data_IF_254134212927
#
_entry.id   IF_254134212927
#
_cell.length_a   1.000
_cell.length_b   1.000
_cell.length_c   1.000
_cell.angle_alpha   90.00
_cell.angle_beta   90.00
_cell.angle_gamma   90.00
#
_symmetry.space_group_name_H-M   'P 1'
#
loop_
_entity.id
_entity.type
_entity.pdbx_description
1 polymer ?
#
# COMPACT_ATOMS: atom_id res chain seq x y z
N UNK A 1 -12.87 -4.10 8.68
CA UNK A 1 -12.08 -4.09 9.79
C UNK A 1 -10.69 -4.86 9.57
N UNK A 2 -10.55 -5.12 8.10
CA UNK A 2 -9.31 -6.11 7.57
C UNK A 2 -8.06 -4.91 7.50
N UNK A 3 -8.38 -3.43 7.44
CA UNK A 3 -7.13 -2.38 7.16
C UNK A 3 -6.47 -1.77 8.83
N UNK A 4 -7.75 -2.14 9.17
CA UNK A 4 -7.34 -1.30 10.92
C UNK A 4 -8.08 -0.37 10.70
N UNK A 5 -8.89 0.56 9.73
CA UNK A 5 -9.66 1.80 9.39
C UNK A 5 -10.63 2.06 10.62
N UNK A 6 -10.85 3.02 11.20
CA UNK A 6 -11.89 3.68 11.83
C UNK A 6 -12.91 4.08 10.46
N UNK A 7 -14.80 4.37 10.83
CA UNK A 7 -15.44 5.03 10.03
C UNK A 7 -14.64 6.16 8.97
N UNK A 8 -14.09 6.69 9.76
CA UNK A 8 -13.55 8.64 9.27
C UNK A 8 -12.96 8.68 8.11
N UNK A 9 -11.71 7.64 8.37
CA UNK A 9 -10.85 7.10 7.86
C UNK A 9 -11.28 6.88 6.76
N UNK A 10 -12.47 5.63 6.80
CA UNK A 10 -12.98 4.56 5.35
C UNK A 10 -13.55 5.43 4.36
N UNK A 11 -14.32 6.24 5.24
CA UNK A 11 -14.93 7.76 4.52
C UNK A 11 -14.45 8.69 3.19
N UNK A 12 -13.23 9.13 4.18
CA UNK A 12 -12.00 9.44 3.65
C UNK A 12 -11.43 9.07 2.01
N UNK A 13 -10.95 8.10 2.45
CA UNK A 13 -10.18 6.90 1.71
C UNK A 13 -11.24 6.87 0.00
N UNK A 14 -12.94 6.82 1.06
CA UNK A 14 -13.92 5.89 -0.26
C UNK A 14 -13.72 7.54 -1.00
N UNK A 15 -13.38 8.88 -0.96
CA UNK A 15 -14.13 10.32 -1.48
C UNK A 15 -13.24 10.14 -2.24
N UNK A 16 -11.72 9.88 -1.62
CA UNK A 16 -10.34 10.01 -2.86
C UNK A 16 -10.21 8.77 -3.82
N UNK A 17 -10.69 8.05 -3.53
CA UNK A 17 -11.43 6.80 -4.67
C UNK A 17 -12.25 7.30 -5.69
N UNK A 18 -13.01 7.87 -5.44
CA UNK A 18 -14.05 8.72 -6.59
C UNK A 18 -13.33 10.33 -7.57
N UNK A 19 -12.87 10.26 -6.27
CA UNK A 19 -11.63 11.76 -7.25
C UNK A 19 -10.52 10.89 -8.33
N UNK A 20 -10.30 10.20 -7.28
CA UNK A 20 -9.26 8.96 -8.47
C UNK A 20 -10.19 8.41 -9.51
N UNK A 21 -11.02 8.05 -9.26
CA UNK A 21 -11.32 7.19 -10.88
C UNK A 21 -12.19 8.51 -11.86
N UNK A 22 -12.50 9.65 -11.01
CA UNK A 22 -13.12 10.62 -11.98
C UNK A 22 -11.90 11.46 -12.80
N UNK A 23 -10.76 11.30 -12.35
CA UNK A 23 -9.44 11.88 -12.71
C UNK A 23 -8.45 10.90 -13.68
N UNK A 24 -9.45 9.74 -13.83
CA UNK A 24 -8.63 8.95 -14.48
C UNK A 24 -9.37 8.73 -16.13
N UNK A 25 -10.50 9.38 -15.29
CA UNK A 25 -11.80 9.00 -16.71
C UNK A 25 -11.29 10.62 -17.57
N UNK A 26 -10.77 11.66 -16.77
CA UNK A 26 -10.40 12.66 -17.48
C UNK A 26 -9.06 13.14 -17.72
N UNK A 27 -7.73 12.14 -17.49
CA UNK A 27 -6.85 11.84 -18.02
C UNK A 27 -6.20 10.83 -18.75
N UNK A 28 -5.72 11.46 -20.46
CA UNK A 28 -5.24 11.05 -21.16
C UNK A 28 -3.90 9.46 -20.64
N UNK A 29 -3.58 10.02 -19.58
CA UNK A 29 -2.58 9.22 -18.98
C UNK A 29 -3.25 7.95 -17.38
N UNK A 30 -2.39 7.10 -17.89
CA UNK A 30 -2.24 5.67 -16.79
C UNK A 30 -1.88 7.06 -15.66
N UNK A 31 -2.97 6.71 -14.42
CA UNK A 31 -3.13 6.99 -13.19
C UNK A 31 -2.54 5.71 -12.23
N UNK A 32 -2.14 5.92 -11.31
CA UNK A 32 -1.42 5.21 -9.80
C UNK A 32 -2.00 5.46 -8.91
N UNK A 33 -3.00 4.75 -8.42
CA UNK A 33 -3.71 5.10 -6.95
C UNK A 33 -2.32 5.16 -5.81
N UNK A 34 -2.66 5.57 -4.69
CA UNK A 34 -2.42 5.52 -3.48
C UNK A 34 -2.64 4.09 -2.85
N UNK A 35 -1.97 3.41 -1.67
CA UNK A 35 -2.23 2.61 -1.13
C UNK A 35 -3.85 2.30 -0.70
N UNK A 36 -4.00 3.75 -0.17
CA UNK A 36 -5.22 3.78 0.37
C UNK A 36 -6.59 3.73 -0.23
N UNK A 37 -6.75 4.42 -1.53
CA UNK A 37 -7.31 4.75 -2.38
C UNK A 37 -7.39 3.04 -3.23
N UNK A 38 -5.88 2.79 -3.65
CA UNK A 38 -6.24 1.10 -4.13
C UNK A 38 -7.14 -0.32 -3.64
N UNK A 39 -7.09 -0.20 -2.19
CA UNK A 39 -7.59 -0.48 -1.34
C UNK A 39 -9.69 -0.81 -1.60
N UNK A 40 -9.52 0.52 -1.72
CA UNK A 40 -10.65 1.28 -1.70
C UNK A 40 -11.55 0.27 -3.15
N UNK A 41 -10.46 0.97 -4.14
CA UNK A 41 -10.55 0.66 -5.86
C UNK A 41 -10.77 -0.66 -5.75
N UNK A 42 -9.71 -1.73 -4.77
CA UNK A 42 -9.63 -3.17 -5.56
C UNK A 42 -11.40 -3.87 -4.19
N UNK A 43 -11.88 -3.26 -3.21
CA UNK A 43 -12.89 -3.59 -2.61
C UNK A 43 -14.46 -3.26 -3.66
N UNK A 44 -14.53 -2.21 -4.09
CA UNK A 44 -15.31 -2.03 -5.39
C UNK A 44 -15.02 -3.16 -6.38
N UNK A 45 -14.22 -3.74 -6.78
CA UNK A 45 -13.75 -4.59 -7.91
C UNK A 45 -15.02 -5.78 -7.92
N UNK A 46 -14.63 -6.40 -6.28
CA UNK A 46 -15.79 -7.24 -6.05
C UNK A 46 -16.98 -7.24 -5.75
N UNK A 47 -17.61 -5.95 -5.82
CA UNK A 47 -18.97 -5.92 -6.26
C UNK A 47 -19.48 -5.39 -7.93
N UNK A 48 -18.89 -6.93 -8.84
CA UNK A 48 -18.76 -6.85 -10.39
C UNK A 48 -19.94 -5.96 -11.02
N UNK A 49 -21.42 -6.66 -10.16
CA UNK A 49 -22.61 -6.30 -11.45
C UNK A 49 -22.99 -4.69 -10.89
N UNK A 50 -22.25 -3.87 -9.66
CA UNK A 50 -21.98 -2.67 -9.41
C UNK A 50 -21.11 -1.72 -10.21
N UNK A 51 -20.11 -2.45 -9.98
CA UNK A 51 -18.97 -1.99 -11.00
C UNK A 51 -18.68 -1.98 -12.32
N UNK A 52 -18.82 -2.69 -13.03
CA UNK A 52 -19.44 -2.99 -14.57
C UNK A 52 -20.43 -2.62 -15.22
N UNK A 53 -21.62 -2.69 -14.29
CA UNK A 53 -23.25 -2.69 -15.07
C UNK A 53 -23.57 -0.97 -14.94
N UNK A 54 -23.06 -0.61 -13.65
CA UNK A 54 -23.55 0.82 -13.47
C UNK A 54 -22.22 1.54 -13.51
N UNK A 55 -20.86 1.59 -12.25
CA UNK A 55 -20.08 2.57 -11.87
C UNK A 55 -19.58 2.92 -13.12
N UNK A 56 -19.05 2.18 -13.51
CA UNK A 56 -18.40 2.13 -15.04
C UNK A 56 -19.07 2.96 -16.41
N UNK A 57 -20.08 1.98 -16.74
CA UNK A 57 -20.80 2.67 -17.91
C UNK A 57 -22.02 3.99 -17.44
N UNK A 58 -22.57 3.90 -16.26
CA UNK A 58 -23.46 4.99 -15.83
C UNK A 58 -22.72 6.56 -15.12
N UNK A 59 -22.19 6.10 -14.78
CA UNK A 59 -21.72 6.79 -13.14
C UNK A 59 -20.12 7.41 -13.56
N UNK A 60 -18.83 6.89 -14.11
CA UNK A 60 -17.76 7.13 -14.75
C UNK A 60 -17.76 7.40 -15.92
N UNK A 61 -18.76 6.90 -17.07
CA UNK A 61 -18.55 6.96 -18.44
C UNK A 61 -17.26 6.57 -19.58
N UNK A 62 -16.18 6.05 -18.29
CA UNK A 62 -15.38 5.23 -18.78
C UNK A 62 -15.12 3.89 -17.99
N UNK A 63 -14.40 2.76 -18.86
CA UNK A 63 -14.21 1.81 -18.52
C UNK A 63 -12.57 1.74 -17.53
N UNK A 64 -12.68 1.67 -16.46
CA UNK A 64 -11.45 1.59 -15.37
C UNK A 64 -11.25 0.67 -15.10
N UNK A 65 -9.79 0.01 -15.75
CA UNK A 65 -9.39 -1.55 -15.87
C UNK A 65 -8.54 -1.17 -14.76
N UNK A 66 -8.08 -1.99 -13.74
CA UNK A 66 -6.88 -2.31 -12.79
C UNK A 66 -6.37 -3.33 -13.49
N UNK A 67 -4.58 -3.13 -14.03
CA UNK A 67 -4.01 -4.20 -14.35
C UNK A 67 -3.22 -4.80 -12.95
N UNK A 68 -2.84 -5.86 -13.23
CA UNK A 68 -1.78 -6.58 -11.99
C UNK A 68 -0.07 -6.10 -12.78
N UNK A 69 0.40 -6.09 -11.67
CA UNK A 69 1.46 -5.88 -11.37
C UNK A 69 2.49 -7.07 -12.11
N UNK A 70 3.60 -6.98 -12.81
CA UNK A 70 4.28 -8.34 -12.81
C UNK A 70 5.60 -8.17 -12.12
N UNK A 71 5.84 -6.89 -11.42
CA UNK A 71 7.12 -6.83 -10.69
C UNK A 71 8.24 -6.72 -11.19
N UNK A 72 9.31 -5.88 -10.59
CA UNK A 72 10.65 -6.16 -10.82
C UNK A 72 10.63 -4.00 -10.79
N UNK A 73 12.11 -3.89 -10.77
CA UNK A 73 12.93 -2.87 -10.57
C UNK A 73 12.26 -1.85 -11.98
N UNK A 74 12.26 -1.77 -12.79
CA UNK A 74 11.52 -1.46 -14.38
C UNK A 74 10.30 -1.15 -14.02
N UNK A 75 9.82 -1.71 -13.87
CA UNK A 75 8.05 -1.52 -13.59
C UNK A 75 8.05 -0.63 -11.99
N UNK A 76 8.96 -0.90 -11.20
CA UNK A 76 9.21 0.03 -9.90
C UNK A 76 9.43 1.38 -10.26
N UNK A 77 10.09 1.82 -11.01
CA UNK A 77 10.48 3.09 -11.91
C UNK A 77 9.03 3.64 -12.32
N UNK A 78 8.73 2.58 -13.52
CA UNK A 78 8.03 3.35 -14.20
C UNK A 78 6.30 3.15 -12.99
N UNK A 79 5.96 2.76 -12.25
CA UNK A 79 4.78 2.96 -11.30
C UNK A 79 5.05 4.39 -10.55
N UNK A 80 6.75 4.72 -9.96
CA UNK A 80 6.93 5.93 -9.36
C UNK A 80 6.56 6.79 -10.25
N UNK A 81 6.95 6.55 -11.56
CA UNK A 81 6.63 8.16 -12.28
C UNK A 81 5.30 8.18 -12.72
N UNK A 82 4.51 7.20 -13.04
CA UNK A 82 3.29 7.18 -13.25
C UNK A 82 2.60 8.03 -11.24
N UNK A 83 3.04 7.48 -10.49
CA UNK A 83 2.58 8.01 -9.15
C UNK A 83 3.05 9.56 -8.90
N UNK A 84 3.90 10.28 -9.22
CA UNK A 84 4.54 11.24 -9.47
C UNK A 84 3.31 12.53 -10.13
N UNK A 85 3.13 11.93 -11.79
CA UNK A 85 2.66 12.37 -12.66
C UNK A 85 0.67 12.35 -11.85
N UNK A 86 0.45 11.36 -11.15
CA UNK A 86 -0.92 11.29 -10.26
C UNK A 86 -0.99 12.45 -9.34
N UNK A 87 -0.12 12.92 -8.99
CA UNK A 87 -0.36 13.87 -7.89
C UNK A 87 -0.64 15.16 -8.59
N UNK A 88 0.44 14.95 -9.38
CA UNK A 88 0.11 16.66 -10.20
C UNK A 88 -1.04 17.12 -11.12
N UNK A 89 -1.69 15.87 -11.63
CA UNK A 89 -2.93 15.58 -12.11
C UNK A 89 -3.80 16.41 -11.32
N UNK A 90 -3.74 15.14 -10.00
CA UNK A 90 -4.79 15.83 -8.96
C UNK A 90 -4.71 16.97 -8.61
N UNK A 91 -3.55 17.78 -8.63
CA UNK A 91 -3.54 19.01 -8.36
C UNK A 91 -4.29 20.00 -9.38
N UNK A 92 -3.80 20.02 -10.64
CA UNK A 92 -4.12 20.45 -11.95
C UNK A 92 -6.05 20.37 -11.91
N UNK A 93 -6.80 18.95 -11.81
CA UNK A 93 -7.61 18.81 -11.95
C UNK A 93 -8.68 19.45 -10.37
N UNK A 94 -8.55 19.30 -9.52
CA UNK A 94 -8.93 19.62 -8.05
C UNK A 94 -8.19 21.40 -7.56
N UNK A 95 -7.78 21.55 -8.52
CA UNK A 95 -6.84 23.05 -7.74
C UNK A 95 -6.07 22.84 -6.21
N UNK A 96 -5.77 21.94 -5.38
CA UNK A 96 -5.22 21.64 -4.53
C UNK A 96 -4.39 20.22 -4.52
N UNK A 97 -3.56 20.63 -3.69
CA UNK A 97 -2.45 19.22 -3.07
C UNK A 97 -3.62 18.20 -2.80
N UNK A 98 -3.43 16.69 -2.64
CA UNK A 98 -4.19 15.74 -2.44
C UNK A 98 -3.91 15.74 -0.67
N UNK A 99 -4.90 14.91 -0.20
CA UNK A 99 -4.15 14.64 1.68
C UNK A 99 -3.11 14.02 1.57
N UNK A 100 -1.97 14.06 2.49
CA UNK A 100 -0.58 13.52 2.58
C UNK A 100 -1.06 11.94 2.91
N UNK A 101 -1.56 12.21 3.77
CA UNK A 101 -2.06 10.90 4.79
C UNK A 101 -2.96 10.06 4.11
N UNK A 102 -3.10 10.17 2.69
CA UNK A 102 -3.89 9.36 2.32
C UNK A 102 -3.28 9.05 0.30
N UNK A 103 -2.42 9.90 0.26
CA UNK A 103 -1.57 10.47 -0.75
C UNK A 103 0.08 10.83 -0.43
N UNK A 104 0.72 9.66 0.20
CA UNK A 104 1.79 10.01 0.45
C UNK A 104 2.88 10.58 -0.47
N UNK A 105 4.11 11.45 0.07
CA UNK A 105 4.69 11.67 -0.77
C UNK A 105 5.50 10.13 -2.19
N UNK A 106 5.79 10.24 -3.42
CA UNK A 106 6.41 8.75 -3.54
C UNK A 106 7.45 8.46 -3.15
N UNK A 107 8.72 8.83 -2.13
CA UNK A 107 9.48 8.55 -2.01
C UNK A 107 9.19 7.73 -0.61
N UNK A 108 7.97 8.09 -0.07
CA UNK A 108 7.38 7.34 0.80
C UNK A 108 6.20 6.25 0.57
N UNK A 109 5.64 6.25 -0.56
CA UNK A 109 4.80 5.16 -1.31
C UNK A 109 5.56 4.19 -2.11
N UNK A 110 6.86 4.83 -2.40
CA UNK A 110 7.83 3.05 -2.94
C UNK A 110 8.74 3.18 -2.44
N UNK A 111 9.43 3.26 -1.10
CA UNK A 111 9.72 3.16 0.10
C UNK A 111 10.43 2.13 0.14
N UNK A 112 11.41 1.31 -0.27
CA UNK A 112 11.83 -0.29 -0.48
C UNK A 112 11.86 -0.81 1.59
N UNK A 113 10.29 -0.88 1.53
CA UNK A 113 9.99 -2.17 2.16
C UNK A 113 9.23 -3.07 1.41
N UNK A 114 9.67 -4.08 0.99
CA UNK A 114 8.73 -4.78 -0.22
C UNK A 114 7.99 -5.52 0.59
N UNK A 115 7.82 -5.78 1.98
CA UNK A 115 7.27 -6.65 2.72
C UNK A 115 6.18 -5.85 3.85
N UNK A 116 6.15 -4.95 3.64
CA UNK A 116 4.91 -4.42 4.49
C UNK A 116 3.59 -5.14 3.95
N UNK A 117 3.49 -6.11 4.91
CA UNK A 117 2.02 -6.67 4.86
C UNK A 117 1.72 -5.89 6.43
N UNK A 118 0.22 -5.56 6.30
CA UNK A 118 -0.41 -5.40 7.76
C UNK A 118 -0.52 -6.34 8.37
N UNK A 119 0.35 -6.31 9.51
CA UNK A 119 0.37 -7.51 10.70
C UNK A 119 -0.09 -6.47 11.58
N UNK A 120 -1.17 -7.52 12.17
CA UNK A 120 -2.33 -7.15 13.49
C UNK A 120 -1.28 -7.52 14.53
N UNK A 121 -0.28 -6.35 15.09
CA UNK A 121 0.46 -6.57 16.34
C UNK A 121 -0.11 -7.04 16.91
N UNK A 122 -1.53 -6.84 17.45
CA UNK A 122 -2.13 -7.26 18.41
C UNK A 122 -2.45 -9.08 19.16
N UNK A 123 -2.36 -9.36 17.55
CA UNK A 123 -2.27 -10.46 17.17
C UNK A 123 -1.19 -11.37 17.10
N UNK A 124 0.39 -10.85 16.79
CA UNK A 124 1.71 -11.37 16.78
C UNK A 124 2.88 -10.80 17.46
N UNK A 125 3.18 -11.76 18.35
CA UNK A 125 4.25 -11.51 18.89
C UNK A 125 5.54 -11.41 17.85
N UNK A 126 5.65 -10.55 17.69
CA UNK A 126 6.94 -10.03 16.99
C UNK A 126 8.20 -10.46 17.86
N UNK A 127 9.36 -11.64 17.91
CA UNK A 127 10.29 -11.80 18.42
C UNK A 127 11.53 -11.40 17.84
N UNK A 128 12.19 -10.12 18.47
CA UNK A 128 13.24 -9.44 17.53
C UNK A 128 14.29 -10.65 17.26
N UNK A 129 14.97 -10.61 15.86
CA UNK A 129 15.77 -12.02 15.59
C UNK A 129 17.13 -11.22 16.41
N UNK A 130 17.63 -10.34 17.36
CA UNK A 130 18.50 -9.98 18.60
C UNK A 130 18.40 -11.14 19.69
N UNK A 131 16.99 -11.45 20.05
CA UNK A 131 17.30 -12.27 21.06
C UNK A 131 17.16 -13.83 20.89
N UNK A 132 17.65 -14.00 19.85
CA UNK A 132 17.81 -15.72 19.14
C UNK A 132 18.94 -15.51 19.28
N UNK A 133 20.36 -14.67 19.02
CA UNK A 133 21.75 -14.88 18.68
C UNK A 133 22.09 -14.32 20.46
N UNK A 134 21.51 -13.94 21.24
CA UNK A 134 21.75 -14.17 22.43
C UNK A 134 21.26 -15.24 23.05
N UNK A 135 20.65 -15.81 23.31
CA UNK A 135 20.33 -17.49 23.14
C UNK A 135 21.59 -18.30 22.87
N UNK A 136 22.20 -17.96 21.40
CA UNK A 136 23.08 -18.78 21.19
C UNK A 136 24.09 -18.39 21.62
N UNK A 137 24.72 -17.03 21.67
CA UNK A 137 25.92 -17.09 22.60
C UNK A 137 25.96 -17.49 23.65
N UNK A 138 24.65 -17.29 24.39
CA UNK A 138 25.59 -17.19 26.26
C UNK A 138 25.46 -19.12 26.53
N UNK A 139 24.38 -19.91 25.57
CA UNK A 139 25.09 -21.41 25.88
C UNK A 139 26.44 -21.91 25.28
N UNK A 140 26.62 -21.28 24.00
CA UNK A 140 28.28 -21.70 23.65
C UNK A 140 29.36 -21.03 24.52
N UNK A 141 29.02 -19.82 25.65
CA UNK A 141 29.82 -19.50 26.60
C UNK A 141 29.77 -20.07 27.82
N UNK A 142 28.55 -20.96 28.13
CA UNK A 142 28.49 -21.53 29.25
C UNK A 142 29.34 -23.33 28.80
N UNK A 143 29.26 -23.57 27.47
CA UNK A 143 29.88 -25.06 27.34
C UNK A 143 31.13 -24.62 27.18
N UNK A 144 32.07 -23.61 26.81
CA UNK A 144 33.50 -23.43 27.02
C UNK A 144 33.75 -23.58 28.20
N UNK A 145 33.18 -22.76 29.25
CA UNK A 145 33.58 -22.55 30.65
C UNK A 145 33.56 -23.83 31.33
N UNK A 146 32.41 -24.51 30.82
CA UNK A 146 32.56 -26.10 31.90
C UNK A 146 33.53 -26.86 31.35
N UNK A 147 33.93 -26.88 30.25
CA UNK A 147 34.62 -27.49 29.23
C UNK A 147 36.29 -27.17 29.68
N UNK A 148 36.58 -25.69 30.32
CA UNK A 148 37.96 -25.60 30.82
C UNK A 148 37.85 -25.99 32.05
N UNK A 149 36.84 -26.25 33.64
CA UNK A 149 36.51 -26.62 34.63
C UNK A 149 36.93 -27.81 34.61
N UNK A 150 36.88 -28.74 33.76
CA UNK A 150 36.75 -30.32 34.00
C UNK A 150 38.29 -30.90 33.15
N UNK A 151 38.98 -30.03 32.72
CA UNK A 151 40.38 -30.36 32.37
C UNK A 151 41.49 -29.93 33.62
#
# INVERSE_FOLDING_TARGET
>A
HENGWDLAMAERAFQEYKRFAYMCAQSDNPCTPSVEVDQVWHLHMTYTRDYWGRFCPEVLGYELHHGPTEGGKAEDEKYLEQYERTLLTYQEVFGRAPPEDLWPPPEVRFSSFPHLRWVDLSKNSITPRSRILVGVGAVAVVSFLLGWLLS
#
